data_IF_879100452074
#
_entry.id   IF_879100452074
#
_cell.length_a   1.000
_cell.length_b   1.000
_cell.length_c   1.000
_cell.angle_alpha   90.00
_cell.angle_beta   90.00
_cell.angle_gamma   90.00
#
_symmetry.space_group_name_H-M   'P 1'
#
loop_
_entity.id
_entity.type
_entity.pdbx_description
1 polymer ?
#
# COMPACT_ATOMS: atom_id res chain seq x y z
N UNK A 1 -16.22 15.71 -0.95
CA UNK A 1 -15.00 16.43 -1.97
C UNK A 1 -14.39 15.38 -2.67
N UNK A 2 -14.97 13.93 -2.31
CA UNK A 2 -14.48 13.35 -3.51
C UNK A 2 -14.39 13.17 -4.83
N UNK A 3 -15.97 13.09 -5.71
CA UNK A 3 -15.84 13.23 -6.91
C UNK A 3 -14.56 14.28 -7.45
N UNK A 4 -14.44 15.53 -7.32
CA UNK A 4 -13.64 16.55 -7.78
C UNK A 4 -12.25 16.26 -7.58
N UNK A 5 -11.89 14.74 -6.43
CA UNK A 5 -10.07 14.31 -6.27
C UNK A 5 -10.12 13.45 -7.56
N UNK A 6 -11.22 12.71 -7.26
CA UNK A 6 -11.41 11.78 -8.43
C UNK A 6 -11.27 12.25 -9.88
N UNK A 7 -12.37 13.18 -10.53
CA UNK A 7 -11.71 13.96 -11.82
C UNK A 7 -10.61 14.26 -12.09
N UNK A 8 -9.74 15.20 -10.99
CA UNK A 8 -8.82 15.74 -11.03
C UNK A 8 -8.08 14.78 -11.59
N UNK A 9 -7.58 13.82 -11.33
CA UNK A 9 -6.86 13.03 -11.08
C UNK A 9 -6.53 11.70 -12.39
N UNK A 10 -7.98 11.35 -12.36
CA UNK A 10 -8.67 10.44 -13.24
C UNK A 10 -7.99 11.37 -14.92
N UNK A 11 -7.82 12.67 -14.85
CA UNK A 11 -7.89 13.15 -16.53
C UNK A 11 -6.25 13.37 -16.37
N UNK A 12 -5.45 12.98 -15.37
CA UNK A 12 -3.90 13.43 -15.51
C UNK A 12 -3.15 11.91 -15.49
N UNK A 13 -3.79 10.86 -14.81
CA UNK A 13 -3.27 9.53 -14.89
C UNK A 13 -3.96 8.21 -15.53
N UNK A 14 -3.15 7.55 -15.99
CA UNK A 14 -3.63 6.22 -16.62
C UNK A 14 -3.69 5.29 -15.74
N UNK A 15 -2.66 5.46 -14.29
CA UNK A 15 -2.74 4.78 -13.52
C UNK A 15 -1.92 5.21 -12.43
N UNK A 16 -2.37 4.82 -11.16
CA UNK A 16 -1.80 5.15 -10.39
C UNK A 16 -1.25 3.55 -9.32
N UNK A 17 0.20 3.24 -9.06
CA UNK A 17 0.78 2.69 -8.65
C UNK A 17 1.01 2.66 -6.78
N UNK A 18 -0.13 2.37 -6.11
CA UNK A 18 -0.36 2.59 -4.62
C UNK A 18 0.68 2.41 -3.46
N UNK A 19 2.08 1.42 -4.19
CA UNK A 19 3.04 0.86 -3.42
C UNK A 19 4.25 1.03 -4.35
N UNK A 20 4.84 1.64 -4.29
CA UNK A 20 6.77 1.95 -4.81
C UNK A 20 7.38 2.15 -3.37
N UNK A 21 8.53 1.93 -3.23
CA UNK A 21 9.64 2.62 -2.69
C UNK A 21 10.64 2.94 -2.91
N UNK A 22 10.71 4.39 -2.58
CA UNK A 22 11.85 4.99 -3.39
C UNK A 22 12.79 5.46 -2.17
N UNK A 23 14.34 5.93 -2.35
CA UNK A 23 14.99 6.49 -2.02
C UNK A 23 14.53 7.66 -0.64
N UNK A 24 15.32 8.49 0.07
CA UNK A 24 15.53 7.62 1.67
C UNK A 24 14.69 6.28 1.78
N UNK A 25 15.32 5.50 2.53
CA UNK A 25 14.55 4.04 3.12
C UNK A 25 15.76 3.19 3.61
N UNK A 26 15.18 2.36 4.35
CA UNK A 26 15.86 1.25 4.82
C UNK A 26 16.72 0.57 4.14
N UNK A 27 16.13 0.19 2.63
CA UNK A 27 16.63 -0.18 2.26
C UNK A 27 17.41 0.62 0.65
N UNK A 28 18.66 0.27 -0.13
CA UNK A 28 19.17 0.75 -1.47
C UNK A 28 17.87 0.52 -2.25
N UNK A 29 17.48 1.91 -2.51
CA UNK A 29 16.42 1.83 -3.55
C UNK A 29 16.80 2.20 -4.88
N UNK A 30 16.03 1.88 -6.08
CA UNK A 30 16.38 2.44 -7.64
C UNK A 30 16.85 3.79 -7.79
N UNK A 31 15.30 4.90 -7.05
CA UNK A 31 15.17 5.73 -7.18
C UNK A 31 15.00 6.64 -6.09
N UNK A 32 15.72 8.02 -6.06
CA UNK A 32 14.63 9.00 -5.34
C UNK A 32 13.64 8.72 -5.81
N UNK A 33 12.52 10.17 -4.41
CA UNK A 33 11.73 10.65 -4.76
C UNK A 33 11.12 11.44 -6.12
N UNK A 34 11.59 11.96 -6.24
CA UNK A 34 11.68 13.16 -7.81
C UNK A 34 11.77 12.06 -8.76
N UNK A 35 13.27 11.35 -8.86
CA UNK A 35 13.41 10.68 -10.07
C UNK A 35 12.01 9.37 -10.29
N UNK A 36 11.58 8.55 -8.82
CA UNK A 36 10.49 8.19 -9.24
C UNK A 36 9.35 8.88 -9.81
N UNK A 37 8.84 9.85 -9.39
CA UNK A 37 8.09 10.55 -9.92
C UNK A 37 8.04 10.90 -11.49
N UNK A 38 9.39 11.72 -11.79
CA UNK A 38 9.64 11.71 -12.86
C UNK A 38 9.67 10.01 -14.39
N UNK A 39 9.47 9.06 -13.33
CA UNK A 39 9.51 8.01 -14.17
C UNK A 39 8.11 6.93 -14.34
N UNK A 40 7.02 7.84 -13.34
CA UNK A 40 5.72 7.88 -13.19
C UNK A 40 5.12 8.67 -14.57
N UNK A 41 5.19 10.04 -14.38
CA UNK A 41 4.96 10.90 -15.39
C UNK A 41 5.56 10.27 -17.03
N UNK A 42 6.75 9.91 -17.23
CA UNK A 42 6.86 9.23 -18.85
C UNK A 42 5.97 8.30 -19.05
N UNK A 43 5.22 7.12 -18.16
CA UNK A 43 4.02 6.52 -18.25
C UNK A 43 2.83 7.00 -18.56
N UNK A 44 2.17 8.60 -18.24
CA UNK A 44 1.11 8.98 -17.47
C UNK A 44 0.89 8.15 -16.52
N UNK A 45 1.46 7.39 -15.39
CA UNK A 45 1.28 7.18 -14.06
C UNK A 45 1.26 8.33 -12.70
N UNK A 46 0.43 7.71 -12.00
CA UNK A 46 1.42 8.63 -10.69
C UNK A 46 1.61 7.43 -9.56
N UNK A 47 1.96 7.39 -7.97
CA UNK A 47 2.81 6.79 -7.30
C UNK A 47 2.62 6.91 -5.75
N UNK A 48 2.16 6.58 -5.16
CA UNK A 48 2.05 6.49 -3.67
C UNK A 48 3.31 6.23 -3.18
N UNK A 49 4.27 6.27 -2.79
CA UNK A 49 5.64 6.32 -1.84
C UNK A 49 5.68 5.58 -0.53
N UNK A 50 6.11 4.64 -0.38
CA UNK A 50 6.35 3.77 0.57
C UNK A 50 7.71 3.82 1.42
N UNK A 51 7.64 3.96 2.84
CA UNK A 51 9.25 3.78 3.53
C UNK A 51 8.91 3.31 4.90
N UNK A 52 9.64 2.26 4.41
CA UNK A 52 9.85 1.52 6.04
C UNK A 52 10.90 2.18 7.33
N UNK A 53 11.25 3.52 6.77
CA UNK A 53 12.00 3.98 8.26
C UNK A 53 10.48 4.72 8.16
N UNK A 54 9.27 5.12 7.94
CA UNK A 54 8.50 5.96 8.83
C UNK A 54 7.73 7.10 7.48
N UNK A 55 7.52 8.06 8.02
CA UNK A 55 6.38 8.80 6.93
C UNK A 55 7.11 9.58 5.65
N UNK A 56 6.66 9.46 4.38
CA UNK A 56 7.31 9.98 3.13
C UNK A 56 6.11 11.42 3.16
N UNK A 57 6.02 11.83 4.12
CA UNK A 57 4.53 12.87 3.32
C UNK A 57 5.22 14.05 3.36
N UNK A 58 6.49 14.69 3.85
CA UNK A 58 6.89 15.86 3.55
C UNK A 58 7.69 16.00 2.29
N UNK A 59 8.32 15.00 1.74
CA UNK A 59 8.99 15.19 0.61
C UNK A 59 8.07 14.33 -0.39
N UNK A 60 6.90 13.62 -0.75
CA UNK A 60 5.69 13.57 -1.07
C UNK A 60 5.29 15.05 -1.65
N UNK A 61 5.06 16.11 -0.39
CA UNK A 61 4.64 17.33 -0.79
C UNK A 61 5.31 18.35 -1.26
N UNK A 62 6.54 17.54 -1.48
CA UNK A 62 7.72 19.02 -2.25
C UNK A 62 7.92 18.23 -3.39
N UNK A 63 7.21 17.24 -3.67
CA UNK A 63 7.61 16.24 -4.97
C UNK A 63 6.21 17.24 -5.79
N UNK A 64 5.52 17.06 -5.58
CA UNK A 64 3.62 17.69 -5.74
C UNK A 64 4.41 19.15 -6.11
N UNK A 65 4.68 19.79 -5.10
CA UNK A 65 4.69 21.19 -5.43
C UNK A 65 5.94 21.71 -6.47
N UNK A 66 6.70 20.39 -6.90
CA UNK A 66 7.66 20.65 -8.40
C UNK A 66 6.81 19.81 -9.35
N UNK A 67 5.26 19.50 -9.13
CA UNK A 67 4.74 19.20 -9.91
C UNK A 67 4.66 17.78 -10.25
N UNK A 68 5.06 17.06 -9.90
CA UNK A 68 4.91 15.38 -10.30
C UNK A 68 3.83 14.42 -9.41
N UNK A 69 3.55 13.66 -10.15
CA UNK A 69 2.57 12.90 -9.11
C UNK A 69 2.45 11.90 -8.33
N UNK A 70 3.22 12.31 -7.23
CA UNK A 70 3.82 11.57 -6.26
C UNK A 70 3.14 11.98 -4.71
N UNK A 71 2.61 10.29 -4.23
CA UNK A 71 1.89 10.99 -3.09
C UNK A 71 2.77 9.72 -1.99
N UNK A 72 2.19 10.80 -0.44
CA UNK A 72 3.03 9.61 0.02
C UNK A 72 2.20 8.81 1.39
N UNK A 73 2.92 8.05 2.08
CA UNK A 73 2.26 7.10 2.84
C UNK A 73 3.34 7.48 4.45
N UNK A 74 2.90 6.63 5.32
CA UNK A 74 3.59 6.41 6.43
C UNK A 74 3.41 4.72 6.95
N UNK A 75 4.54 4.13 7.28
CA UNK A 75 5.11 3.08 8.08
C UNK A 75 4.85 2.93 9.41
N UNK A 76 4.17 2.51 10.27
CA UNK A 76 4.19 2.42 11.62
C UNK A 76 4.62 1.26 12.34
N UNK A 77 6.24 1.27 11.64
CA UNK A 77 7.13 0.36 12.28
C UNK A 77 7.54 0.90 13.55
N UNK A 78 8.41 0.06 14.48
CA UNK A 78 8.60 0.24 15.76
C UNK A 78 9.70 1.82 15.33
N UNK A 79 10.45 1.96 14.53
CA UNK A 79 11.54 2.78 13.87
C UNK A 79 10.61 4.45 13.78
N UNK A 80 9.06 4.11 13.54
CA UNK A 80 8.33 5.36 13.42
C UNK A 80 7.69 6.11 14.26
N UNK A 81 7.65 5.42 15.82
CA UNK A 81 6.92 5.92 17.05
C UNK A 81 6.04 4.48 17.23
N UNK A 82 5.94 3.28 15.96
CA UNK A 82 5.18 2.39 16.41
C UNK A 82 3.61 2.74 16.23
N UNK A 83 2.65 2.19 17.13
CA UNK A 83 1.57 1.91 16.77
C UNK A 83 0.62 3.77 17.11
N UNK A 84 1.58 4.30 17.92
CA UNK A 84 1.21 5.73 18.28
C UNK A 84 0.60 6.44 17.03
N UNK A 85 -0.66 6.53 17.39
CA UNK A 85 -1.46 7.65 16.57
C UNK A 85 -0.32 9.36 16.31
N UNK A 86 0.22 9.69 17.54
CA UNK A 86 0.88 10.71 17.18
C UNK A 86 2.20 10.93 15.83
N UNK A 87 2.22 9.65 15.13
CA UNK A 87 3.05 9.84 13.95
C UNK A 87 2.08 9.71 12.95
N UNK A 88 0.99 9.35 12.74
CA UNK A 88 -0.39 10.14 12.02
C UNK A 88 -0.72 11.39 12.41
N UNK A 89 -0.49 11.69 12.93
CA UNK A 89 -1.32 13.35 13.08
C UNK A 89 -0.35 14.67 12.85
N UNK A 90 1.22 13.95 13.58
CA UNK A 90 2.39 14.42 12.38
C UNK A 90 2.43 14.28 10.93
N UNK A 91 2.38 13.56 10.45
CA UNK A 91 2.12 12.68 8.77
C UNK A 91 1.47 13.96 8.35
N UNK A 92 0.06 13.65 8.75
CA UNK A 92 -0.79 14.80 8.32
C UNK A 92 -0.82 15.82 8.57
N UNK A 93 -0.16 16.91 9.27
CA UNK A 93 0.15 18.17 9.63
C UNK A 93 1.29 17.99 8.07
N UNK A 94 2.76 17.41 7.48
CA UNK A 94 3.20 17.59 6.59
C UNK A 94 2.69 17.63 5.51
N UNK A 95 1.15 16.48 5.24
CA UNK A 95 0.81 16.40 4.21
C UNK A 95 -0.15 17.09 3.39
N UNK A 96 0.34 18.31 2.75
CA UNK A 96 0.12 19.16 2.39
C UNK A 96 -0.21 19.57 0.85
N UNK A 97 -1.12 19.13 0.53
CA UNK A 97 -1.75 19.08 -1.30
C UNK A 97 -3.03 20.28 -1.12
N UNK A 98 -2.65 20.48 -2.83
CA UNK A 98 -4.44 21.21 -3.50
C UNK A 98 -4.95 19.20 -3.57
N UNK A 99 -6.06 19.73 -2.86
CA UNK A 99 -6.84 18.56 -2.90
C UNK A 99 -6.18 17.34 -2.26
N UNK A 100 -6.05 17.27 -0.96
CA UNK A 100 -4.92 15.93 -0.50
C UNK A 100 -6.12 14.73 -0.69
N UNK A 101 -5.01 13.88 -1.12
CA UNK A 101 -5.81 12.50 -0.98
C UNK A 101 -6.07 12.36 0.35
N UNK A 102 -6.51 10.97 1.19
CA UNK A 102 -6.56 10.46 2.28
C UNK A 102 -5.29 9.89 2.61
N UNK A 103 -4.70 10.06 3.61
CA UNK A 103 -2.93 9.39 3.79
C UNK A 103 -2.98 8.05 4.26
N UNK A 104 -2.43 7.27 3.47
CA UNK A 104 -2.05 6.00 3.88
C UNK A 104 -1.57 5.35 4.35
N UNK A 105 -1.90 4.94 5.41
CA UNK A 105 -1.38 4.66 7.29
C UNK A 105 -1.15 2.82 6.99
N UNK A 106 -0.04 2.43 6.75
CA UNK A 106 -0.06 0.92 6.70
C UNK A 106 0.74 0.66 8.53
N UNK A 107 -0.13 -0.46 9.09
CA UNK A 107 0.47 -0.91 9.82
C UNK A 107 1.65 -1.68 9.93
N UNK A 108 2.37 -2.05 10.69
CA UNK A 108 3.61 -2.78 10.84
C UNK A 108 4.04 -3.73 9.83
N UNK A 109 5.39 -3.37 9.14
CA UNK A 109 5.87 -4.26 8.26
C UNK A 109 7.03 -4.72 8.49
N UNK A 110 7.69 -4.62 9.63
CA UNK A 110 8.73 -5.34 10.35
C UNK A 110 7.87 -5.99 11.63
N UNK A 111 7.25 -7.25 11.08
CA UNK A 111 6.27 -7.78 12.11
C UNK A 111 7.30 -9.40 12.37
N UNK A 112 6.78 -9.81 13.80
CA UNK A 112 7.32 -11.32 14.00
C UNK A 112 6.74 -12.60 13.03
N UNK A 113 7.96 -13.21 12.24
CA UNK A 113 7.37 -13.90 11.21
C UNK A 113 8.70 -15.20 11.08
N UNK A 114 8.27 -16.33 10.46
CA UNK A 114 8.60 -17.61 10.24
C UNK A 114 8.95 -17.50 8.74
N UNK A 115 8.91 -16.37 7.94
CA UNK A 115 8.72 -16.48 6.66
C UNK A 115 10.56 -15.98 6.58
N UNK A 116 11.23 -16.64 5.66
CA UNK A 116 12.48 -16.15 5.07
C UNK A 116 12.67 -15.83 3.71
N UNK A 117 12.27 -14.70 3.27
CA UNK A 117 12.14 -13.87 2.02
C UNK A 117 13.37 -14.43 1.19
N UNK A 118 13.34 -14.68 0.11
CA UNK A 118 13.88 -15.00 -0.83
C UNK A 118 14.90 -13.46 -1.32
N UNK A 119 14.54 -12.66 -1.11
CA UNK A 119 14.80 -11.48 -2.10
C UNK A 119 16.19 -11.07 -1.68
N UNK A 120 16.85 -10.96 -2.24
CA UNK A 120 17.91 -10.29 -2.07
C UNK A 120 18.20 -8.80 -1.80
N UNK A 121 18.48 -8.23 -0.15
CA UNK A 121 18.11 -6.61 0.25
C UNK A 121 19.49 -6.28 0.52
N UNK A 122 20.20 -4.85 0.34
CA UNK A 122 21.13 -4.33 1.15
C UNK A 122 20.65 -2.93 1.62
N UNK A 123 20.81 -2.87 3.04
CA UNK A 123 20.33 -2.04 3.65
C UNK A 123 21.40 -0.63 3.75
N UNK A 124 20.48 0.30 3.44
CA UNK A 124 20.99 1.53 3.13
C UNK A 124 22.48 1.92 4.10
N UNK A 125 22.35 1.54 5.22
CA UNK A 125 23.57 1.95 5.75
C UNK A 125 23.26 1.11 7.56
N UNK A 126 24.27 1.09 8.74
CA UNK A 126 24.57 0.16 9.28
C UNK A 126 22.88 0.50 10.73
N UNK A 127 22.90 1.65 10.79
CA UNK A 127 21.31 1.94 11.56
C UNK A 127 19.68 1.50 10.98
N UNK A 128 19.73 2.11 9.23
CA UNK A 128 19.15 0.92 9.22
C UNK A 128 18.66 -0.67 9.21
N UNK A 129 19.84 -1.59 9.46
CA UNK A 129 19.72 -2.62 9.80
C UNK A 129 19.45 -2.61 10.88
N UNK A 130 19.64 -1.94 12.10
CA UNK A 130 19.30 -2.17 13.32
C UNK A 130 17.85 -2.05 13.79
N UNK A 131 17.68 -0.91 13.36
CA UNK A 131 16.09 -0.44 13.23
C UNK A 131 15.14 -1.62 13.33
N UNK A 132 15.76 -2.49 12.06
CA UNK A 132 14.85 -3.73 11.10
C UNK A 132 14.66 -4.81 11.99
N UNK A 133 15.62 -5.08 13.42
CA UNK A 133 15.43 -5.63 14.38
C UNK A 133 14.07 -5.50 15.39
N UNK A 134 13.75 -4.91 15.24
CA UNK A 134 12.33 -4.09 16.20
C UNK A 134 11.05 -4.57 15.31
N UNK A 135 10.76 -6.01 15.78
CA UNK A 135 9.28 -6.41 15.21
C UNK A 135 8.33 -5.86 15.59
N UNK A 136 7.10 -5.58 15.71
CA UNK A 136 5.80 -5.12 16.18
C UNK A 136 4.54 -5.83 15.65
N UNK A 137 4.13 -6.01 16.26
CA UNK A 137 2.67 -7.01 16.03
C UNK A 137 1.40 -6.12 16.09
N UNK A 138 0.39 -6.12 15.67
CA UNK A 138 -1.19 -5.21 15.71
C UNK A 138 -1.56 -5.87 17.28
N UNK A 139 -1.32 -7.64 17.61
CA UNK A 139 -1.72 -8.06 18.61
C UNK A 139 -0.80 -8.28 20.16
N UNK A 140 -1.17 -8.39 20.98
CA UNK A 140 -0.58 -8.63 22.64
C UNK A 140 -0.21 -10.17 21.92
N UNK A 141 0.23 -10.91 23.37
CA UNK A 141 0.51 -11.86 23.71
C UNK A 141 -0.41 -12.67 23.48
N UNK A 142 -1.59 -12.32 23.65
CA UNK A 142 -3.01 -13.35 24.05
C UNK A 142 -3.34 -13.04 22.63
N UNK A 143 -2.64 -12.69 21.97
CA UNK A 143 -3.82 -12.40 20.14
C UNK A 143 -4.99 -11.57 20.26
N UNK A 144 -5.21 -10.47 21.03
CA UNK A 144 -5.87 -9.19 21.34
C UNK A 144 -5.31 -8.31 20.40
N UNK A 145 -6.47 -7.45 20.01
CA UNK A 145 -5.43 -5.75 19.19
C UNK A 145 -5.06 -4.99 20.24
N UNK A 146 -4.10 -4.61 19.99
CA UNK A 146 -3.72 -3.52 21.00
C UNK A 146 -4.60 -2.21 21.20
N UNK A 147 -4.59 -1.75 22.02
CA UNK A 147 -5.80 0.06 22.41
C UNK A 147 -5.21 0.34 21.48
N UNK A 148 -3.87 0.92 20.99
CA UNK A 148 -3.83 2.13 19.30
C UNK A 148 -4.27 1.56 18.25
N UNK A 149 -4.62 0.63 18.33
CA UNK A 149 -5.18 -0.03 17.06
C UNK A 149 -6.85 0.47 16.70
N UNK A 150 -7.45 0.31 17.93
CA UNK A 150 -8.74 0.92 18.29
C UNK A 150 -8.54 2.42 18.21
N UNK A 151 -7.43 3.04 19.21
CA UNK A 151 -7.50 4.53 18.30
C UNK A 151 -7.24 4.92 17.17
N UNK A 152 -6.67 4.22 16.28
CA UNK A 152 -6.05 4.57 14.68
C UNK A 152 -7.57 3.98 13.77
N UNK A 153 -8.46 3.22 14.66
CA UNK A 153 -9.40 3.12 13.33
C UNK A 153 -10.58 4.26 13.84
N UNK A 154 -10.85 4.41 15.21
CA UNK A 154 -11.79 5.30 15.30
C UNK A 154 -11.15 7.05 14.71
N UNK A 155 -9.83 6.92 14.76
CA UNK A 155 -9.38 8.21 13.64
C UNK A 155 -9.78 8.29 12.52
N UNK A 156 -9.35 6.82 11.98
CA UNK A 156 -9.41 6.83 10.76
C UNK A 156 -11.04 7.37 10.16
N UNK A 157 -11.95 7.04 11.02
CA UNK A 157 -13.48 7.06 10.29
C UNK A 157 -14.09 8.86 10.60
N UNK A 158 -13.25 9.55 11.11
CA UNK A 158 -12.96 10.96 11.33
C UNK A 158 -12.10 11.72 10.30
N UNK A 159 -11.35 11.20 9.83
CA UNK A 159 -10.38 11.61 9.15
C UNK A 159 -10.11 11.32 7.84
N UNK A 160 -9.25 12.04 6.96
CA UNK A 160 -8.71 11.41 5.43
C UNK A 160 -7.87 10.38 5.58
N UNK A 161 -7.59 9.50 6.50
CA UNK A 161 -6.93 8.13 6.55
C UNK A 161 -7.81 7.13 5.67
N UNK A 162 -6.69 6.10 4.95
CA UNK A 162 -6.79 5.20 4.77
C UNK A 162 -5.65 3.98 5.45
N UNK A 163 -6.47 3.21 6.59
CA UNK A 163 -5.72 2.08 7.06
C UNK A 163 -5.25 1.27 6.47
N UNK A 164 -4.11 0.38 6.47
CA UNK A 164 -3.21 -0.74 5.55
C UNK A 164 -3.02 -1.74 6.59
N UNK A 165 -3.15 -2.93 6.31
CA UNK A 165 -2.77 -4.04 7.49
C UNK A 165 -1.36 -4.19 7.43
N UNK A 166 -0.52 -3.40 6.87
CA UNK A 166 0.98 -3.71 6.57
C UNK A 166 1.31 -5.17 6.39
N UNK A 167 2.20 -5.82 7.07
CA UNK A 167 2.55 -7.08 7.09
C UNK A 167 1.84 -8.60 7.98
N UNK A 168 0.78 -7.94 8.44
CA UNK A 168 -0.17 -8.58 9.57
C UNK A 168 -0.50 -10.11 8.91
N UNK A 169 -0.31 -10.53 9.93
CA UNK A 169 -0.57 -12.36 9.52
C UNK A 169 -1.58 -12.47 9.09
N UNK A 170 -2.47 -13.89 9.09
CA UNK A 170 -3.96 -13.85 8.75
C UNK A 170 -4.79 -13.87 9.57
N UNK A 171 -4.37 -14.43 11.03
CA UNK A 171 -5.09 -14.16 11.91
C UNK A 171 -4.99 -12.65 12.52
N UNK A 172 -4.11 -11.94 12.47
CA UNK A 172 -4.06 -10.24 12.71
C UNK A 172 -5.01 -9.94 11.39
N UNK A 173 -5.26 -10.00 10.29
CA UNK A 173 -5.62 -9.47 9.04
C UNK A 173 -7.26 -9.77 9.83
N UNK A 174 -7.52 -10.88 10.10
CA UNK A 174 -9.04 -11.36 10.39
C UNK A 174 -9.56 -10.57 11.86
N UNK A 175 -8.35 -9.95 12.74
CA UNK A 175 -8.78 -9.37 13.70
C UNK A 175 -8.89 -8.04 13.68
N UNK A 176 -8.08 -7.83 12.45
CA UNK A 176 -8.49 -5.97 12.23
C UNK A 176 -9.68 -5.65 11.37
N UNK A 177 -10.53 -7.10 10.51
CA UNK A 177 -11.25 -6.92 9.60
C UNK A 177 -12.43 -6.90 11.21
N UNK A 178 -12.26 -7.14 11.42
CA UNK A 178 -13.17 -7.81 12.75
C UNK A 178 -13.91 -6.27 13.36
N UNK A 179 -12.44 -5.95 14.25
CA UNK A 179 -12.56 -4.58 14.66
C UNK A 179 -13.13 -3.54 13.91
N UNK A 180 -12.62 -3.06 12.60
CA UNK A 180 -13.03 -2.28 11.38
C UNK A 180 -14.32 -2.36 12.00
N UNK A 181 -14.87 -3.56 11.31
CA UNK A 181 -16.09 -3.84 10.78
C UNK A 181 -16.92 -3.66 12.28
N UNK A 182 -16.68 -4.11 13.39
CA UNK A 182 -17.67 -3.42 14.63
C UNK A 182 -17.02 -1.97 14.88
N UNK A 183 -16.54 -1.36 14.58
CA UNK A 183 -16.48 0.19 14.60
C UNK A 183 -17.59 0.85 13.70
N UNK A 184 -18.02 0.39 12.53
CA UNK A 184 -18.39 0.85 11.48
C UNK A 184 -18.11 1.20 10.59
N UNK A 185 -17.12 0.61 10.41
CA UNK A 185 -16.16 0.47 8.93
C UNK A 185 -15.27 1.94 8.65
N UNK A 186 -14.49 1.83 8.90
CA UNK A 186 -13.01 2.93 8.05
C UNK A 186 -12.35 2.74 6.31
N UNK A 187 -12.13 3.35 5.69
CA UNK A 187 -11.23 2.94 4.31
C UNK A 187 -9.70 2.12 5.14
N UNK A 188 -9.91 0.86 4.43
CA UNK A 188 -8.80 0.01 4.51
C UNK A 188 -8.11 -1.09 3.64
N UNK A 189 -7.36 -1.57 3.36
CA UNK A 189 -6.83 -2.02 2.70
C UNK A 189 -5.34 -2.91 2.78
N UNK A 190 -5.75 -4.48 2.30
CA UNK A 190 -5.37 -5.37 2.56
C UNK A 190 -4.04 -5.14 1.98
N UNK A 191 -2.65 -5.06 2.46
CA UNK A 191 -1.26 -4.84 1.85
C UNK A 191 -0.65 -6.33 1.48
N UNK A 192 -0.86 -6.48 0.57
CA UNK A 192 -0.32 -7.75 -0.27
C UNK A 192 -0.54 -9.04 0.58
N UNK A 193 -2.05 -9.39 0.45
CA UNK A 193 -2.59 -10.81 1.16
C UNK A 193 -2.13 -11.89 0.84
N UNK A 194 -1.43 -11.95 -0.25
CA UNK A 194 -0.85 -13.39 -0.96
C UNK A 194 0.05 -13.27 -0.83
N UNK A 195 1.06 -12.81 0.15
CA UNK A 195 2.10 -12.86 0.79
C UNK A 195 2.42 -14.32 1.28
N UNK A 196 3.77 -14.87 1.66
CA UNK A 196 3.60 -15.74 2.61
C UNK A 196 3.71 -15.70 4.32
N UNK A 197 3.40 -14.51 4.37
CA UNK A 197 3.07 -14.01 5.58
C UNK A 197 1.30 -14.11 6.22
N UNK A 198 0.82 -13.73 4.96
CA UNK A 198 -0.78 -13.53 4.96
C UNK A 198 -1.48 -14.60 4.50
N UNK A 199 -0.95 -15.09 3.24
CA UNK A 199 -1.17 -16.58 2.74
C UNK A 199 -3.03 -16.30 2.36
N UNK A 200 -3.52 -15.26 1.99
CA UNK A 200 -5.06 -15.21 1.71
C UNK A 200 -4.56 -15.45 0.59
N UNK A 201 -5.70 -16.64 -0.31
CA UNK A 201 -5.85 -17.22 -1.97
C UNK A 201 -7.23 -16.15 -2.30
N UNK A 202 -7.19 -16.14 -3.44
CA UNK A 202 -8.40 -15.69 -4.39
C UNK A 202 -9.97 -16.25 -3.61
N UNK A 203 -10.01 -17.33 -3.12
CA UNK A 203 -10.97 -17.56 -2.74
C UNK A 203 -11.01 -17.25 -1.36
N UNK A 204 -9.92 -16.78 -0.82
CA UNK A 204 -10.09 -16.23 0.72
C UNK A 204 -10.77 -14.81 0.64
N UNK A 205 -10.41 -14.26 -0.42
CA UNK A 205 -10.66 -12.75 -0.36
C UNK A 205 -11.78 -12.24 -1.22
N UNK A 206 -12.49 -13.85 -1.95
CA UNK A 206 -13.57 -13.58 -2.01
C UNK A 206 -15.08 -13.56 -0.95
N UNK A 207 -14.00 -14.43 -0.13
CA UNK A 207 -15.33 -14.98 0.97
C UNK A 207 -15.45 -13.77 2.15
N UNK A 208 -14.01 -12.64 2.18
CA UNK A 208 -14.69 -11.42 2.92
C UNK A 208 -15.68 -10.54 2.66
N UNK A 209 -16.23 -11.13 0.68
CA UNK A 209 -17.40 -10.38 0.61
C UNK A 209 -17.29 -8.85 0.00
N UNK A 210 -18.15 -8.07 -0.43
CA UNK A 210 -18.28 -7.31 -1.00
C UNK A 210 -18.31 -5.59 0.35
N UNK A 211 -17.16 -4.99 0.51
CA UNK A 211 -17.50 -3.79 1.31
C UNK A 211 -16.88 -2.76 1.02
N UNK A 212 -17.68 -1.58 0.94
CA UNK A 212 -17.46 -0.35 0.35
C UNK A 212 -16.00 0.46 0.76
N UNK A 213 -15.63 -0.38 2.32
CA UNK A 213 -15.06 0.23 2.76
C UNK A 213 -13.32 -0.76 2.92
N UNK A 214 -13.71 -1.79 2.42
CA UNK A 214 -12.64 -2.67 2.22
C UNK A 214 -12.04 -2.69 0.85
N UNK A 215 -10.85 -2.75 0.87
CA UNK A 215 -9.79 -2.92 -0.67
C UNK A 215 -8.64 -4.11 -0.66
N UNK A 216 -8.27 -4.67 -1.68
CA UNK A 216 -7.12 -5.69 -1.66
C UNK A 216 -6.40 -5.10 -2.64
N UNK A 217 -5.10 -4.89 -1.97
CA UNK A 217 -3.99 -5.02 -2.94
C UNK A 217 -3.84 -6.16 -3.27
N UNK A 218 -3.49 -6.28 -5.10
CA UNK A 218 -2.74 -7.14 -6.11
C UNK A 218 -1.00 -6.56 -6.44
N UNK A 219 0.12 -7.10 -5.67
CA UNK A 219 1.23 -6.64 -6.02
C UNK A 219 1.75 -7.45 -7.19
N UNK A 220 2.76 -7.17 -8.47
CA UNK A 220 3.11 -7.78 -9.19
C UNK A 220 4.59 -8.54 -8.60
N UNK A 221 4.74 -7.70 -7.47
CA UNK A 221 5.92 -8.15 -6.68
C UNK A 221 5.49 -9.98 -6.42
N UNK A 222 4.23 -10.93 -6.28
CA UNK A 222 4.66 -11.80 -5.34
C UNK A 222 4.34 -12.76 -6.68
N UNK A 223 4.22 -12.28 -7.59
CA UNK A 223 4.48 -13.03 -8.89
C UNK A 223 6.02 -13.02 -9.29
N UNK A 224 6.73 -11.87 -9.21
CA UNK A 224 8.45 -11.93 -9.85
C UNK A 224 8.71 -12.89 -8.88
N UNK A 225 8.70 -13.03 -6.86
CA UNK A 225 9.10 -13.81 -6.22
C UNK A 225 8.84 -15.03 -5.96
N UNK A 226 7.50 -15.40 -7.47
CA UNK A 226 6.94 -16.91 -7.21
C UNK A 226 6.08 -16.93 -5.76
N UNK A 227 5.48 -16.29 -5.02
CA UNK A 227 4.90 -16.54 -4.05
C UNK A 227 3.01 -16.26 -3.78
N UNK A 228 2.69 -15.96 -5.13
CA UNK A 228 1.41 -16.37 -5.70
C UNK A 228 1.97 -17.03 -7.39
N UNK A 229 0.76 -17.58 -7.76
CA UNK A 229 1.02 -18.45 -8.69
C UNK A 229 -0.12 -17.61 -9.68
N UNK A 230 0.06 -17.75 -11.17
CA UNK A 230 -0.92 -16.98 -12.13
C UNK A 230 -2.08 -17.01 -12.27
N UNK A 231 -2.00 -18.11 -11.94
CA UNK A 231 -3.93 -18.56 -11.77
C UNK A 231 -4.34 -17.64 -10.57
N UNK A 232 -3.84 -17.88 -9.39
CA UNK A 232 -4.34 -17.40 -7.88
C UNK A 232 -4.54 -15.68 -7.88
N UNK A 233 -3.17 -15.16 -9.09
CA UNK A 233 -3.08 -13.49 -9.40
C UNK A 233 -3.86 -13.37 -10.35
N UNK A 234 -4.51 -14.04 -11.53
CA UNK A 234 -5.66 -13.88 -11.98
C UNK A 234 -7.24 -13.64 -11.84
N UNK A 235 -7.32 -14.87 -10.93
CA UNK A 235 -8.63 -15.05 -10.02
C UNK A 235 -8.64 -13.91 -9.16
N UNK A 236 -7.62 -13.23 -8.52
CA UNK A 236 -7.53 -12.14 -7.63
C UNK A 236 -7.64 -10.94 -8.52
N UNK A 237 -7.29 -11.21 -9.09
CA UNK A 237 -7.90 -9.20 -10.62
C UNK A 237 -8.92 -9.23 -10.69
N UNK A 238 -9.44 -10.50 -11.38
CA UNK A 238 -11.07 -10.38 -11.84
C UNK A 238 -12.11 -10.85 -11.11
N UNK A 239 -11.66 -11.63 -10.34
CA UNK A 239 -13.00 -11.66 -9.53
C UNK A 239 -13.42 -11.18 -8.30
N UNK A 240 -12.35 -10.25 -7.17
CA UNK A 240 -12.12 -9.80 -6.42
C UNK A 240 -12.76 -8.75 -6.07
N UNK A 241 -13.85 -8.39 -5.24
CA UNK A 241 -14.15 -6.89 -5.18
C UNK A 241 -13.33 -5.69 -4.52
N UNK A 242 -13.32 -4.71 -4.94
CA UNK A 242 -12.03 -3.56 -4.82
C UNK A 242 -10.81 -3.37 -4.80
N UNK A 243 -10.16 -4.27 -5.64
CA UNK A 243 -8.96 -4.87 -6.17
C UNK A 243 -7.92 -3.33 -6.39
N UNK A 244 -7.05 -2.98 -5.77
CA UNK A 244 -6.00 -1.73 -5.82
C UNK A 244 -4.57 -2.75 -6.65
N UNK A 245 -4.59 -2.36 -8.00
CA UNK A 245 -3.25 -3.08 -8.58
C UNK A 245 -2.15 -2.03 -8.38
N UNK A 246 -0.87 -2.95 -7.81
CA UNK A 246 0.58 -1.88 -7.56
C UNK A 246 1.52 -3.03 -7.87
N UNK A 247 2.92 -2.24 -7.90
CA UNK A 247 3.94 -3.08 -8.37
C UNK A 247 4.80 -3.81 -6.49
N UNK A 248 4.83 -2.92 -5.67
CA UNK A 248 5.69 -3.19 -4.70
C UNK A 248 7.27 -2.96 -4.80
N UNK A 249 7.59 -2.39 -6.36
CA UNK A 249 8.83 -2.58 -6.94
C UNK A 249 9.64 -0.97 -6.32
N UNK A 250 10.84 -1.12 -7.13
CA UNK A 250 11.86 -0.22 -6.27
C UNK A 250 13.19 -0.82 -6.03
N UNK A 251 13.19 -1.84 -5.49
CA UNK A 251 14.43 -2.92 -5.14
C UNK A 251 15.24 -2.76 -6.77
N UNK A 252 16.68 -2.40 -6.44
CA UNK A 252 17.53 -2.34 -7.95
C UNK A 252 17.54 -3.93 -8.61
N UNK A 253 17.26 -4.95 -8.12
CA UNK A 253 17.35 -6.24 -8.83
C UNK A 253 15.86 -6.18 -9.51
N UNK A 254 14.66 -6.05 -8.90
CA UNK A 254 13.30 -6.30 -9.45
C UNK A 254 13.13 -4.93 -10.66
N UNK A 255 12.33 -5.73 -11.64
CA UNK A 255 11.95 -5.10 -12.75
C UNK A 255 11.67 -3.36 -12.23
N UNK A 256 11.74 -2.42 -13.77
CA UNK A 256 11.19 -1.14 -13.32
C UNK A 256 10.22 -0.87 -13.52
N UNK A 257 9.79 0.31 -13.65
CA UNK A 257 8.24 0.46 -14.45
C UNK A 257 7.70 -0.01 -15.53
N UNK A 258 8.71 0.49 -16.62
CA UNK A 258 8.39 0.59 -17.61
C UNK A 258 8.10 -1.42 -18.04
N UNK A 259 9.05 -2.21 -17.38
CA UNK A 259 9.33 -3.75 -17.78
C UNK A 259 7.94 -4.07 -16.79
N UNK A 260 7.51 -3.09 -15.82
CA UNK A 260 6.14 -3.89 -15.06
C UNK A 260 5.28 -3.65 -15.68
N UNK A 261 5.19 -2.59 -16.49
CA UNK A 261 3.76 -2.54 -17.47
C UNK A 261 3.46 -3.20 -18.65
N UNK A 262 5.05 -3.18 -18.91
CA UNK A 262 4.71 -4.48 -20.29
C UNK A 262 4.34 -5.69 -19.94
N UNK A 263 4.89 -6.22 -18.68
CA UNK A 263 4.38 -7.53 -17.46
C UNK A 263 2.67 -7.34 -17.54
N UNK A 264 2.22 -6.25 -16.49
CA UNK A 264 0.83 -5.73 -16.67
C UNK A 264 0.10 -6.01 -17.74
N UNK A 265 0.34 -5.74 -18.93
CA UNK A 265 -0.41 -5.71 -20.00
C UNK A 265 -0.53 -6.89 -20.97
N UNK A 266 0.31 -8.10 -20.54
CA UNK A 266 0.31 -9.30 -20.97
C UNK A 266 -0.73 -10.16 -19.85
N UNK A 267 -0.29 -10.36 -18.25
CA UNK A 267 -0.96 -10.87 -17.36
C UNK A 267 -2.80 -10.04 -17.71
N UNK A 268 -2.60 -8.77 -17.88
CA UNK A 268 -4.32 -8.78 -17.74
C UNK A 268 -4.92 -9.24 -19.12
N UNK A 269 -4.59 -8.91 -20.44
CA UNK A 269 -4.37 -10.20 -21.52
C UNK A 269 -4.93 -11.25 -21.65
N UNK A 270 -4.15 -12.08 -20.93
CA UNK A 270 -3.97 -13.41 -20.16
C UNK A 270 -5.22 -13.79 -19.16
N UNK A 271 -5.74 -13.22 -18.53
CA UNK A 271 -6.57 -12.58 -17.43
C UNK A 271 -7.96 -12.53 -18.08
N UNK A 272 -7.87 -12.24 -19.39
CA UNK A 272 -9.41 -11.67 -20.26
C UNK A 272 -10.16 -10.64 -19.76
N UNK A 273 -9.11 -9.49 -18.97
CA UNK A 273 -10.09 -8.22 -18.42
C UNK A 273 -10.35 -7.48 -19.21
N UNK A 274 -11.55 -6.69 -19.18
CA UNK A 274 -11.92 -5.60 -20.06
C UNK A 274 -11.07 -4.49 -19.88
N UNK A 275 -10.62 -3.09 -21.06
CA UNK A 275 -10.59 -1.99 -20.51
C UNK A 275 -10.97 -1.46 -19.33
N UNK A 276 -12.43 -1.48 -19.14
CA UNK A 276 -12.79 -1.22 -18.04
C UNK A 276 -12.54 -1.83 -16.64
N UNK A 277 -12.34 -2.66 -16.51
CA UNK A 277 -11.98 -3.71 -15.52
C UNK A 277 -10.39 -2.81 -15.17
N UNK A 278 -9.68 -3.23 -16.24
CA UNK A 278 -8.46 -2.79 -16.14
C UNK A 278 -7.80 -1.41 -15.70
N UNK A 279 -9.05 -0.36 -16.05
CA UNK A 279 -9.12 1.00 -15.81
C UNK A 279 -9.23 0.80 -14.08
N UNK A 280 -10.37 0.49 -13.50
CA UNK A 280 -10.94 0.28 -12.51
C UNK A 280 -9.69 -0.08 -11.56
N UNK A 281 -9.20 -1.61 -11.63
CA UNK A 281 -8.17 -1.93 -10.53
C UNK A 281 -7.02 -1.12 -10.52
N UNK A 282 -6.79 -0.65 -11.59
CA UNK A 282 -5.08 0.36 -11.90
C UNK A 282 -5.36 1.78 -11.67
N UNK A 283 -6.63 2.42 -11.54
CA UNK A 283 -6.62 3.88 -11.95
C UNK A 283 -7.84 4.07 -10.69
N UNK A 284 -9.52 3.62 -10.89
CA UNK A 284 -10.51 4.29 -10.03
C UNK A 284 -10.67 3.82 -8.78
N UNK A 285 -10.29 2.45 -8.67
CA UNK A 285 -10.03 1.83 -7.31
C UNK A 285 -8.87 2.32 -6.25
N UNK A 286 -7.85 2.57 -6.83
CA UNK A 286 -6.81 3.39 -5.95
C UNK A 286 -7.45 4.72 -5.80
N UNK A 287 -8.17 5.32 -6.51
CA UNK A 287 -8.45 6.67 -6.08
C UNK A 287 -9.22 7.10 -5.66
N UNK A 288 -10.69 5.91 -6.14
CA UNK A 288 -11.80 5.96 -4.56
C UNK A 288 -11.19 5.55 -3.13
N UNK A 289 -10.41 4.85 -3.23
CA UNK A 289 -9.66 4.39 -1.80
C UNK A 289 -9.24 5.53 -1.00
N UNK A 290 -8.56 6.49 -1.97
CA UNK A 290 -7.62 7.55 -1.84
C UNK A 290 -8.59 8.36 -1.63
N UNK A 291 -10.24 9.06 -2.46
CA UNK A 291 -10.58 9.77 -1.98
C UNK A 291 -10.86 10.60 -0.48
N UNK A 292 -10.47 12.00 -0.34
CA UNK A 292 -11.40 12.63 0.91
C UNK A 292 -13.07 12.26 1.08
N UNK A 293 -13.04 13.06 2.27
CA UNK A 293 -15.02 12.54 1.79
C UNK A 293 -15.24 13.87 1.28
#
# INVERSE_FOLDING_TARGET
MSQLFIEYWERKLRFLDVHYHARPDSYIRRYNVLEAGREYVRHGGGVVLKNHLGSVTALSSLAQEAGLPVFGSIVLNATAGGLAINSVIQSLSQYQFCKAPRLLVHLPTIVPTSHKSIMKRAWANAFAQTLAQQPLSVVDSNGRLHNEIHELISFAQQHNVVLSSGHASRYEVMQLIDAITAAGGCKFMLNQPASPMTGLKAKDLKALGEHDWLYVEQTALTVYLGYQTTEDFFEVLSEVNNVVYSSDLGQPVQPDVEQWLSDSERWFKTAGLSEEHIRDISLLNPLRMLAPD
#
